data_IF_195312437351
#
_entry.id   IF_195312437351
#
_cell.length_a   1.000
_cell.length_b   1.000
_cell.length_c   1.000
_cell.angle_alpha   90.00
_cell.angle_beta   90.00
_cell.angle_gamma   90.00
#
_symmetry.space_group_name_H-M   'P 1'
#
loop_
_entity.id
_entity.type
_entity.pdbx_description
1 polymer ?
#
# COMPACT_ATOMS: atom_id res chain seq x y z
N UNK A 1 15.67 36.97 -14.69
CA UNK A 1 15.61 35.94 -15.28
C UNK A 1 14.26 35.46 -15.79
N UNK A 2 13.66 35.46 -16.59
CA UNK A 2 12.07 35.45 -16.89
C UNK A 2 11.95 34.03 -17.11
N UNK A 3 10.66 33.13 -16.23
CA UNK A 3 10.25 32.24 -16.11
C UNK A 3 9.87 31.94 -16.92
N UNK A 4 10.09 30.95 -18.43
CA UNK A 4 9.54 30.57 -19.42
C UNK A 4 7.90 29.67 -19.02
N UNK A 5 6.56 29.91 -19.59
CA UNK A 5 5.35 29.55 -19.32
C UNK A 5 5.62 28.09 -19.89
N UNK A 6 5.14 26.89 -19.02
CA UNK A 6 4.84 25.86 -19.01
C UNK A 6 4.10 25.59 -20.40
N UNK A 7 4.35 25.17 -21.66
CA UNK A 7 3.15 24.85 -22.73
C UNK A 7 2.85 23.86 -22.20
N UNK A 8 1.09 23.63 -22.36
CA UNK A 8 0.15 22.72 -22.45
C UNK A 8 0.22 21.57 -23.35
N UNK A 9 0.37 20.78 -22.87
CA UNK A 9 0.72 19.48 -23.45
C UNK A 9 0.00 19.15 -24.65
N UNK A 10 0.41 18.89 -25.99
CA UNK A 10 -0.42 18.56 -27.09
C UNK A 10 -0.87 17.15 -26.65
N UNK A 11 -2.20 17.48 -27.19
CA UNK A 11 -3.37 16.39 -27.26
C UNK A 11 -2.66 15.69 -28.94
N UNK A 12 -2.74 14.71 -29.24
CA UNK A 12 -2.08 13.75 -30.12
C UNK A 12 -3.72 13.01 -30.71
N UNK A 13 -4.20 12.70 -31.98
CA UNK A 13 -5.08 12.59 -32.36
C UNK A 13 -4.74 10.91 -33.07
N UNK A 14 -5.30 9.32 -32.13
CA UNK A 14 -5.04 8.38 -32.18
C UNK A 14 -6.32 8.05 -33.00
N UNK A 15 -6.28 7.41 -34.28
CA UNK A 15 -7.42 6.67 -34.90
C UNK A 15 -7.07 5.04 -35.18
N UNK A 16 -8.22 4.43 -34.72
CA UNK A 16 -7.96 2.84 -34.63
C UNK A 16 -9.14 2.25 -35.28
N UNK A 17 -9.37 0.97 -36.15
CA UNK A 17 -10.57 0.63 -36.66
C UNK A 17 -10.80 -0.72 -35.43
N UNK A 18 -12.40 -0.29 -35.45
CA UNK A 18 -13.29 -1.15 -35.22
C UNK A 18 -14.47 -2.01 -35.48
N UNK A 19 -14.65 -3.37 -34.78
CA UNK A 19 -16.28 -3.73 -35.09
C UNK A 19 -17.19 -2.88 -34.96
N UNK A 20 -18.37 -3.22 -35.48
CA UNK A 20 -19.64 -1.99 -35.80
C UNK A 20 -19.93 -1.87 -34.50
N UNK A 21 -20.49 -3.15 -33.75
CA UNK A 21 -21.02 -3.30 -32.36
C UNK A 21 -19.90 -2.49 -31.62
N UNK A 22 -18.77 -2.76 -31.60
CA UNK A 22 -18.13 -1.68 -30.80
C UNK A 22 -18.32 0.12 -30.95
N UNK A 23 -18.54 0.46 -31.89
CA UNK A 23 -18.31 1.80 -32.61
C UNK A 23 -20.00 2.14 -32.32
N UNK A 24 -20.78 0.93 -32.25
CA UNK A 24 -22.17 1.69 -31.77
C UNK A 24 -22.49 1.80 -30.13
N UNK A 25 -21.61 0.83 -29.43
CA UNK A 25 -21.35 0.99 -28.52
C UNK A 25 -20.90 2.64 -27.68
N UNK A 26 -19.59 2.72 -28.01
CA UNK A 26 -18.56 4.10 -28.04
C UNK A 26 -19.79 5.25 -28.11
N UNK A 27 -20.54 5.26 -29.48
CA UNK A 27 -21.34 5.87 -29.83
C UNK A 27 -23.04 6.48 -28.76
N UNK A 28 -23.11 5.76 -27.77
CA UNK A 28 -23.88 5.81 -26.96
C UNK A 28 -23.15 6.11 -25.84
N UNK A 29 -22.05 6.57 -25.32
CA UNK A 29 -21.83 6.78 -24.35
C UNK A 29 -21.77 8.88 -24.49
N UNK A 30 -21.69 9.60 -23.26
CA UNK A 30 -21.70 10.65 -23.44
C UNK A 30 -20.43 11.33 -23.17
N UNK A 31 -19.37 10.51 -23.13
CA UNK A 31 -17.90 11.40 -23.06
C UNK A 31 -16.78 9.94 -23.38
N UNK A 32 -17.04 9.64 -25.25
CA UNK A 32 -16.26 8.49 -25.43
C UNK A 32 -14.39 8.84 -25.40
N UNK A 33 -14.18 9.92 -25.11
CA UNK A 33 -12.41 10.04 -25.03
C UNK A 33 -12.16 9.66 -23.32
N UNK A 34 -12.89 10.23 -22.38
CA UNK A 34 -13.11 9.78 -21.34
C UNK A 34 -13.04 8.29 -20.62
N UNK A 35 -14.35 7.47 -21.73
CA UNK A 35 -14.24 6.25 -21.50
C UNK A 35 -13.24 5.44 -21.86
N UNK A 36 -12.87 6.27 -22.63
CA UNK A 36 -11.39 5.21 -23.14
C UNK A 36 -9.61 5.61 -22.69
N UNK A 37 -10.12 6.74 -22.17
CA UNK A 37 -8.73 6.89 -21.70
C UNK A 37 -9.07 6.35 -20.22
N UNK A 38 -9.99 5.68 -19.98
CA UNK A 38 -10.27 5.70 -18.24
C UNK A 38 -9.71 3.50 -18.87
N UNK A 39 -10.35 3.32 -19.35
CA UNK A 39 -10.39 1.74 -19.99
C UNK A 39 -9.13 1.32 -20.25
N UNK A 40 -8.19 2.18 -21.33
CA UNK A 40 -7.35 2.20 -21.62
C UNK A 40 -6.17 2.24 -19.95
N UNK A 41 -6.11 2.77 -19.08
CA UNK A 41 -5.47 3.32 -18.12
C UNK A 41 -5.74 2.64 -17.25
N UNK A 42 -7.02 1.78 -17.42
CA UNK A 42 -7.46 0.64 -16.03
C UNK A 42 -6.72 -0.96 -17.32
N UNK A 43 -6.34 -0.60 -18.01
CA UNK A 43 -6.20 -2.60 -18.57
C UNK A 43 -4.16 -1.82 -18.92
N UNK A 44 -3.64 -0.86 -18.65
CA UNK A 44 -2.26 -0.71 -18.84
C UNK A 44 -1.83 -0.22 -17.09
N UNK A 45 -2.61 -0.13 -16.22
CA UNK A 45 -2.73 -0.20 -14.84
C UNK A 45 -2.44 -1.24 -14.29
N UNK A 46 -0.52 -1.40 -13.50
CA UNK A 46 -0.59 -2.25 -12.78
C UNK A 46 -1.20 -1.46 -11.17
N UNK A 47 -1.13 -2.55 -10.62
CA UNK A 47 -1.70 -2.67 -9.36
C UNK A 47 -0.62 -1.90 -8.43
N UNK A 48 -1.33 -0.55 -7.77
CA UNK A 48 -0.46 -0.19 -7.22
C UNK A 48 0.20 -0.42 -5.45
N UNK A 49 1.61 -0.36 -5.62
CA UNK A 49 2.99 -1.22 -4.87
C UNK A 49 2.31 -1.07 -3.35
N UNK A 50 1.41 0.54 -3.15
CA UNK A 50 1.05 0.96 -1.70
C UNK A 50 0.19 0.50 -1.15
N UNK A 51 -1.26 0.21 -2.24
CA UNK A 51 -2.21 0.02 -1.53
C UNK A 51 -2.79 -0.98 -1.66
N UNK A 52 -2.29 -2.11 -1.93
CA UNK A 52 -2.63 -3.54 -1.45
C UNK A 52 -3.38 -3.42 -2.36
N UNK A 53 -3.85 -3.88 -3.98
CA UNK A 53 -4.45 -3.92 -5.02
C UNK A 53 -6.05 -2.99 -5.13
N UNK A 54 -6.24 -2.06 -3.59
CA UNK A 54 -7.62 -1.26 -4.06
C UNK A 54 -7.22 0.18 -4.90
N UNK A 55 -6.25 -0.06 -5.90
CA UNK A 55 -6.18 0.92 -7.16
C UNK A 55 -5.09 0.65 -7.73
N UNK A 56 -4.72 1.45 -8.54
CA UNK A 56 -3.99 1.42 -9.90
C UNK A 56 -3.01 2.25 -10.55
N UNK A 57 -1.85 2.33 -10.56
CA UNK A 57 -1.18 3.31 -11.11
C UNK A 57 -0.28 3.04 -12.28
N UNK A 58 0.15 3.94 -13.05
CA UNK A 58 0.94 3.86 -14.35
C UNK A 58 1.93 2.72 -14.18
N UNK A 59 2.55 1.79 -15.15
CA UNK A 59 3.42 1.09 -14.78
C UNK A 59 4.83 1.57 -14.67
N UNK A 60 5.30 3.06 -15.22
CA UNK A 60 6.77 3.64 -14.98
C UNK A 60 6.50 3.92 -12.84
N UNK A 61 5.66 4.09 -12.88
CA UNK A 61 5.03 4.67 -11.61
C UNK A 61 5.82 3.28 -10.18
N UNK A 62 4.68 2.12 -10.97
CA UNK A 62 4.50 0.88 -10.07
C UNK A 62 6.44 0.46 -10.45
N UNK A 63 7.10 0.43 -11.11
CA UNK A 63 8.46 -0.24 -11.44
C UNK A 63 9.71 1.13 -10.72
N UNK A 64 9.00 2.13 -10.49
CA UNK A 64 10.05 2.59 -9.97
C UNK A 64 9.80 2.18 -8.37
N UNK A 65 8.35 2.45 -7.97
CA UNK A 65 8.49 2.29 -6.52
C UNK A 65 8.85 0.92 -6.02
N UNK A 66 8.65 -0.15 -6.87
CA UNK A 66 9.05 -1.38 -6.71
C UNK A 66 9.93 -1.91 -5.52
N UNK A 67 11.29 -1.36 -6.17
CA UNK A 67 12.58 -1.56 -5.95
C UNK A 67 12.36 -0.74 -4.24
N UNK A 68 12.10 0.16 -4.27
CA UNK A 68 12.16 1.45 -3.05
C UNK A 68 11.34 0.70 -1.75
N UNK A 69 9.95 -0.15 -2.05
CA UNK A 69 9.24 -0.17 -1.35
C UNK A 69 10.09 -2.23 -0.55
N UNK A 70 10.83 -2.97 -1.30
CA UNK A 70 11.61 -4.13 -1.51
C UNK A 70 12.50 -3.94 -0.67
N UNK A 71 13.24 -2.53 -0.36
CA UNK A 71 14.54 -2.13 0.11
C UNK A 71 13.61 -1.15 1.12
N UNK A 72 13.09 -0.49 1.47
CA UNK A 72 12.91 0.25 2.88
C UNK A 72 11.78 -0.57 3.63
N UNK A 73 11.14 -2.17 3.47
CA UNK A 73 10.28 -2.55 3.86
C UNK A 73 10.91 -3.46 4.74
N UNK A 74 11.85 -3.14 5.61
CA UNK A 74 12.82 -3.41 7.05
C UNK A 74 12.84 -2.46 7.93
N UNK A 75 12.54 -2.87 9.39
CA UNK A 75 12.80 -1.83 10.48
C UNK A 75 13.29 -3.10 11.34
N UNK A 76 14.53 -2.58 12.33
CA UNK A 76 14.88 -3.26 13.21
C UNK A 76 13.84 -3.95 14.54
N UNK A 77 13.69 -5.10 14.67
CA UNK A 77 13.33 -6.01 16.10
C UNK A 77 13.18 -4.83 17.00
N UNK A 78 12.25 -4.32 17.95
CA UNK A 78 12.21 -3.53 19.24
C UNK A 78 12.99 -4.15 19.88
N UNK A 79 13.00 -6.00 20.29
CA UNK A 79 13.85 -6.70 20.90
C UNK A 79 15.29 -6.52 20.79
N UNK A 80 15.13 -7.47 19.85
CA UNK A 80 16.75 -7.94 19.67
C UNK A 80 17.45 -6.80 18.12
N UNK A 81 17.34 -6.08 18.19
CA UNK A 81 17.80 -4.92 16.76
C UNK A 81 17.85 -5.77 15.21
N UNK A 82 17.88 -6.73 15.12
CA UNK A 82 17.85 -7.67 14.49
C UNK A 82 16.66 -7.09 13.48
N UNK A 83 17.27 -6.70 11.87
CA UNK A 83 16.84 -5.88 10.33
C UNK A 83 15.60 -7.36 10.55
N UNK A 84 14.22 -6.59 9.98
CA UNK A 84 12.52 -7.26 10.24
C UNK A 84 11.94 -7.06 8.82
N UNK A 85 11.95 -8.02 8.27
CA UNK A 85 10.96 -7.34 6.98
C UNK A 85 9.33 -7.70 7.39
N UNK A 86 9.13 -6.83 6.64
CA UNK A 86 7.26 -6.88 7.07
C UNK A 86 6.78 -6.40 5.73
N UNK A 87 5.23 -7.22 5.35
CA UNK A 87 4.82 -6.77 4.11
C UNK A 87 3.45 -5.65 4.56
N UNK A 88 3.52 -4.84 3.46
CA UNK A 88 2.02 -3.60 3.37
C UNK A 88 0.96 -4.10 4.18
N UNK A 89 0.17 -5.69 4.36
CA UNK A 89 -0.63 -6.16 5.14
C UNK A 89 -0.43 -7.36 5.04
N UNK A 90 -0.95 -7.96 6.04
CA UNK A 90 -0.85 -9.45 6.60
C UNK A 90 -1.56 -10.25 6.04
N UNK A 91 -2.48 -9.93 4.66
CA UNK A 91 -2.82 -10.74 4.24
C UNK A 91 -2.02 -12.47 3.76
N UNK A 92 -2.12 -13.25 3.83
CA UNK A 92 -1.65 -14.24 3.35
C UNK A 92 -0.49 -15.01 4.11
N UNK A 93 -0.66 -13.89 5.41
CA UNK A 93 -0.09 -14.41 6.80
C UNK A 93 -0.41 -15.19 7.56
N UNK A 94 0.11 -16.75 8.46
CA UNK A 94 -0.77 -17.43 9.50
C UNK A 94 -0.29 -17.21 10.93
N UNK A 95 -1.17 -17.79 11.84
CA UNK A 95 -1.08 -17.90 13.09
C UNK A 95 -0.12 -16.82 14.10
N UNK A 96 0.74 -16.78 14.68
CA UNK A 96 1.72 -15.98 15.05
C UNK A 96 2.44 -14.51 14.36
N UNK A 97 2.67 -15.05 13.17
CA UNK A 97 3.37 -14.61 12.53
C UNK A 97 2.47 -13.03 11.67
N UNK A 98 0.91 -13.44 11.45
CA UNK A 98 -0.33 -12.71 10.94
C UNK A 98 0.13 -11.79 12.33
N UNK A 99 -0.43 -12.10 13.52
CA UNK A 99 -0.42 -11.51 14.54
C UNK A 99 0.77 -10.67 15.07
N UNK A 100 1.87 -10.90 15.02
CA UNK A 100 3.16 -9.62 15.17
C UNK A 100 2.86 -8.63 13.97
N UNK A 101 2.73 -8.98 13.00
CA UNK A 101 2.60 -7.92 11.85
C UNK A 101 1.50 -7.03 11.87
N UNK A 102 0.27 -7.61 11.74
CA UNK A 102 -1.13 -6.88 12.48
C UNK A 102 -0.90 -5.71 13.63
N UNK A 103 -0.36 -6.15 14.87
CA UNK A 103 0.22 -5.58 15.81
C UNK A 103 1.34 -4.04 14.99
N UNK A 104 2.18 -4.40 14.65
CA UNK A 104 2.72 -3.64 13.18
C UNK A 104 1.98 -2.33 13.11
N UNK A 105 1.43 -3.05 11.88
CA UNK A 105 0.45 -2.32 11.13
C UNK A 105 -0.78 -1.69 11.65
N UNK A 106 -1.23 -2.25 12.82
CA UNK A 106 -2.02 -1.22 13.86
C UNK A 106 -1.21 -0.05 14.64
N UNK A 107 0.15 0.27 14.59
CA UNK A 107 1.01 0.88 14.90
C UNK A 107 1.73 1.00 16.33
N UNK A 108 1.72 -0.92 16.91
CA UNK A 108 2.11 -1.39 17.99
C UNK A 108 3.90 -1.36 17.64
N UNK A 109 4.45 -2.32 18.40
CA UNK A 109 6.34 -2.60 18.28
C UNK A 109 5.98 -3.60 17.30
N UNK A 110 7.42 -3.66 16.22
CA UNK A 110 7.56 -4.73 15.55
C UNK A 110 8.53 -5.77 16.27
N UNK A 111 8.15 -7.08 15.94
CA UNK A 111 8.85 -7.97 16.63
C UNK A 111 9.37 -9.04 15.99
N UNK A 112 10.59 -9.45 15.81
CA UNK A 112 10.68 -10.82 14.96
C UNK A 112 10.10 -12.05 15.78
N UNK A 113 10.03 -13.23 14.53
CA UNK A 113 9.59 -14.36 15.35
C UNK A 113 9.56 -15.19 16.09
N UNK A 114 11.22 -15.14 16.68
CA UNK A 114 11.95 -15.12 17.73
C UNK A 114 11.50 -14.83 19.17
N UNK A 115 11.46 -13.23 19.31
CA UNK A 115 11.29 -12.63 20.43
C UNK A 115 9.79 -11.91 20.25
N UNK A 116 8.95 -12.18 19.29
CA UNK A 116 7.36 -12.18 19.93
C UNK A 116 6.79 -12.66 20.54
N UNK A 117 7.10 -14.46 20.49
CA UNK A 117 6.40 -15.22 21.79
C UNK A 117 6.81 -15.11 23.21
N UNK A 118 8.00 -14.33 23.65
CA UNK A 118 8.67 -14.12 24.67
C UNK A 118 8.69 -12.93 25.15
N UNK A 119 7.41 -11.96 24.35
CA UNK A 119 7.14 -10.57 25.14
C UNK A 119 5.40 -11.33 25.72
N UNK A 120 5.21 -10.59 27.24
CA UNK A 120 4.02 -11.02 27.48
C UNK A 120 2.87 -10.08 26.74
N UNK A 121 1.35 -10.81 26.50
CA UNK A 121 1.03 -9.75 25.87
C UNK A 121 -0.01 -9.08 26.76
N UNK A 122 -1.05 -8.18 26.47
CA UNK A 122 -1.60 -6.76 26.69
C UNK A 122 -2.87 -8.13 27.09
N UNK A 123 -3.17 -7.73 28.69
CA UNK A 123 -4.60 -8.24 29.14
C UNK A 123 -5.86 -7.81 28.54
N UNK A 124 -6.00 -6.45 27.93
CA UNK A 124 -7.23 -5.75 26.95
C UNK A 124 -7.28 -6.30 25.74
N UNK A 125 -5.81 -6.21 25.15
CA UNK A 125 -5.86 -5.70 23.69
C UNK A 125 -5.28 -7.51 23.03
N UNK A 126 -4.07 -8.36 24.11
CA UNK A 126 -3.33 -9.20 23.23
C UNK A 126 -2.08 -8.56 22.78
N UNK A 127 -1.91 -7.36 22.51
CA UNK A 127 -0.79 -7.02 21.55
C UNK A 127 0.14 -7.11 22.41
N UNK A 128 1.67 -7.62 22.64
CA UNK A 128 2.81 -8.20 23.01
C UNK A 128 3.79 -6.93 23.42
N UNK A 129 3.65 -6.54 24.35
CA UNK A 129 4.08 -4.89 24.58
C UNK A 129 5.26 -5.55 26.33
N UNK A 130 6.60 -4.75 26.33
CA UNK A 130 7.39 -5.34 27.57
C UNK A 130 6.99 -4.28 28.54
N UNK A 131 7.14 -5.11 29.83
CA UNK A 131 6.45 -4.95 31.01
C UNK A 131 7.01 -2.52 30.93
N UNK A 132 8.28 -2.75 30.70
CA UNK A 132 8.58 -1.46 30.83
C UNK A 132 8.03 -0.38 29.97
N UNK A 133 7.73 -0.94 28.61
CA UNK A 133 6.49 0.31 28.19
C UNK A 133 4.96 0.06 28.38
N UNK A 134 4.31 -0.97 28.92
CA UNK A 134 2.72 -1.05 29.06
C UNK A 134 2.44 -0.19 29.59
N UNK A 135 3.15 1.30 30.62
CA UNK A 135 2.19 2.46 31.19
C UNK A 135 1.71 2.96 29.83
N UNK A 136 2.68 3.48 28.90
CA UNK A 136 3.07 3.82 28.10
C UNK A 136 2.01 3.47 26.39
N UNK A 137 1.83 2.15 26.54
CA UNK A 137 0.36 1.31 25.52
C UNK A 137 -0.61 1.51 26.19
N UNK A 138 -0.85 1.25 27.78
CA UNK A 138 -2.36 2.04 28.29
C UNK A 138 -2.51 3.66 27.94
N UNK A 139 -1.79 4.25 27.72
CA UNK A 139 -2.16 5.53 28.06
C UNK A 139 -2.05 5.67 26.41
N UNK A 140 -1.93 5.50 25.24
CA UNK A 140 -2.11 5.64 24.18
C UNK A 140 -3.47 4.63 23.28
N UNK A 141 -3.27 3.50 23.74
CA UNK A 141 -4.12 2.42 22.97
C UNK A 141 -5.92 2.28 24.09
N UNK A 142 -5.38 2.31 25.41
CA UNK A 142 -6.50 2.22 26.09
C UNK A 142 -7.59 3.42 26.73
N UNK A 143 -6.59 4.51 26.91
CA UNK A 143 -7.43 5.69 27.40
C UNK A 143 -7.90 6.19 26.33
N UNK A 144 -9.42 6.09 26.83
CA UNK A 144 -10.11 6.83 25.62
C UNK A 144 -10.54 7.66 26.62
N UNK A 145 -10.78 9.01 26.54
CA UNK A 145 -11.07 10.13 27.68
C UNK A 145 -12.65 10.18 26.49
#
# INVERSE_FOLDING_TARGET
>A
MARKPQKTSKSQIVAFKVEEELAEFLDNLPNKSDFIRKAILAQFGMTCPLCVGTGVVARGVHDHFKPVIEHQNQKPCEKCKTPVSFPMNADGLSGGEKKRIEQFLHGGPLYCLKCYPTIPPCDDCGWHVPMEKVAEHFKRQHTHA
#
